data_IF_942828386075
#
_entry.id   IF_942828386075
#
_cell.length_a   1.000
_cell.length_b   1.000
_cell.length_c   1.000
_cell.angle_alpha   90.00
_cell.angle_beta   90.00
_cell.angle_gamma   90.00
#
_symmetry.space_group_name_H-M   'P 1'
#
loop_
_entity.id
_entity.type
_entity.pdbx_description
1 polymer ?
#
# COMPACT_ATOMS: atom_id res chain seq x y z
N UNK A 1 -8.40 -80.77 17.55
CA UNK A 1 -9.28 -80.01 16.90
C UNK A 1 -9.62 -78.30 17.08
N UNK A 2 -9.22 -77.93 16.59
CA UNK A 2 -9.80 -75.85 16.84
C UNK A 2 -8.52 -75.00 16.45
N UNK A 3 -7.39 -74.68 15.03
CA UNK A 3 -7.49 -73.93 15.26
C UNK A 3 -7.79 -72.78 13.66
N UNK A 4 -8.39 -71.51 13.91
CA UNK A 4 -9.27 -71.26 13.33
C UNK A 4 -9.63 -69.53 13.49
N UNK A 5 -9.34 -68.58 14.16
CA UNK A 5 -9.91 -67.68 14.45
C UNK A 5 -8.52 -66.55 15.12
N UNK A 6 -7.76 -66.54 13.98
CA UNK A 6 -6.22 -65.45 14.46
C UNK A 6 -6.08 -65.09 13.21
N UNK A 7 -6.90 -64.63 11.71
CA UNK A 7 -6.52 -64.41 10.60
C UNK A 7 -7.44 -63.10 10.00
N UNK A 8 -8.14 -62.55 10.65
CA UNK A 8 -8.98 -61.37 10.00
C UNK A 8 -8.61 -59.62 10.60
N UNK A 9 -7.48 -59.52 11.43
CA UNK A 9 -7.22 -58.05 12.24
C UNK A 9 -6.33 -56.93 11.52
N UNK A 10 -5.93 -57.74 10.44
CA UNK A 10 -4.51 -56.56 9.80
C UNK A 10 -4.84 -55.89 8.41
N UNK A 11 -6.52 -55.73 8.27
CA UNK A 11 -6.79 -55.00 7.05
C UNK A 11 -7.41 -53.83 7.05
N UNK A 12 -7.73 -53.41 8.24
CA UNK A 12 -8.42 -51.95 8.25
C UNK A 12 -7.77 -51.01 9.65
N UNK A 13 -6.31 -50.72 8.72
CA UNK A 13 -5.90 -49.09 9.49
C UNK A 13 -4.04 -49.31 8.26
N UNK A 14 -4.93 -48.45 7.48
CA UNK A 14 -4.32 -46.75 7.64
C UNK A 14 -4.64 -46.04 6.16
N UNK A 15 -5.92 -45.91 6.29
CA UNK A 15 -6.59 -45.00 5.27
C UNK A 15 -6.81 -43.71 6.02
N UNK A 16 -7.37 -43.75 7.63
CA UNK A 16 -7.62 -42.23 7.93
C UNK A 16 -6.41 -41.60 7.87
N UNK A 17 -5.34 -42.22 8.21
CA UNK A 17 -3.84 -41.41 8.33
C UNK A 17 -3.96 -40.82 7.41
N UNK A 18 -3.16 -41.66 6.26
CA UNK A 18 -2.95 -41.08 4.83
C UNK A 18 -3.93 -39.52 4.30
N UNK A 19 -5.31 -39.64 4.79
CA UNK A 19 -5.81 -38.76 4.46
C UNK A 19 -6.00 -37.51 5.17
N UNK A 20 -5.57 -37.78 6.71
CA UNK A 20 -5.10 -36.84 7.68
C UNK A 20 -4.00 -36.19 7.27
N UNK A 21 -2.38 -36.72 6.58
CA UNK A 21 -1.45 -36.66 6.19
C UNK A 21 -1.31 -35.60 4.92
N UNK A 22 -2.31 -35.81 3.85
CA UNK A 22 -2.72 -35.15 3.08
C UNK A 22 -3.25 -33.89 3.30
N UNK A 23 -4.32 -33.77 4.17
CA UNK A 23 -5.06 -32.33 4.84
C UNK A 23 -4.48 -31.61 5.05
N UNK A 24 -3.43 -32.15 6.08
CA UNK A 24 -2.06 -31.22 6.98
C UNK A 24 -1.27 -30.89 5.96
N UNK A 25 -1.12 -31.35 4.84
CA UNK A 25 0.00 -30.97 3.96
C UNK A 25 -0.30 -29.92 3.46
N UNK A 26 -1.77 -30.34 2.88
CA UNK A 26 -2.79 -29.10 1.94
C UNK A 26 -2.87 -28.03 2.93
N UNK A 27 -3.32 -27.66 3.85
CA UNK A 27 -3.33 -26.97 4.55
C UNK A 27 -1.73 -26.15 5.36
N UNK A 28 -0.51 -26.70 5.35
CA UNK A 28 0.44 -26.26 5.49
C UNK A 28 0.81 -25.94 4.21
N UNK A 29 0.82 -26.19 3.09
CA UNK A 29 0.95 -25.33 2.00
C UNK A 29 -0.10 -24.21 1.45
N UNK A 30 -1.19 -24.32 2.06
CA UNK A 30 -1.92 -23.47 2.29
C UNK A 30 -1.96 -22.22 2.60
N UNK A 31 -1.47 -22.27 4.40
CA UNK A 31 -0.76 -21.86 5.28
C UNK A 31 0.49 -20.98 5.17
N UNK A 32 1.44 -21.43 4.18
CA UNK A 32 2.64 -21.59 3.95
C UNK A 32 2.58 -20.63 2.39
N UNK A 33 1.81 -20.47 1.67
CA UNK A 33 1.83 -19.64 0.55
C UNK A 33 1.17 -18.14 0.45
N UNK A 34 0.69 -18.31 1.72
CA UNK A 34 -0.05 -17.20 1.96
C UNK A 34 1.12 -16.39 3.14
N UNK A 35 1.71 -17.10 4.01
CA UNK A 35 2.93 -16.63 4.75
C UNK A 35 4.28 -16.12 3.96
N UNK A 36 4.56 -16.48 2.25
CA UNK A 36 5.40 -16.61 2.01
C UNK A 36 5.45 -15.69 0.73
N UNK A 37 4.96 -14.30 0.87
CA UNK A 37 5.02 -13.28 -0.49
C UNK A 37 6.58 -13.57 -0.77
N UNK A 38 6.71 -13.91 -1.88
CA UNK A 38 8.36 -13.82 -2.70
C UNK A 38 8.74 -12.47 -2.72
N UNK A 39 7.94 -11.21 -2.68
CA UNK A 39 8.15 -9.95 -3.03
C UNK A 39 7.54 -9.48 -1.52
N UNK A 40 8.65 -8.45 -0.78
CA UNK A 40 8.67 -8.02 0.81
C UNK A 40 8.22 -6.40 0.29
N UNK A 41 7.37 -5.58 0.70
CA UNK A 41 7.43 -4.34 0.79
C UNK A 41 7.88 -3.61 2.45
N UNK A 42 9.33 -3.29 1.78
CA UNK A 42 10.44 -2.52 3.02
C UNK A 42 10.25 -0.99 3.21
N UNK A 43 10.06 -0.17 2.28
CA UNK A 43 10.13 0.92 2.39
C UNK A 43 9.03 2.31 1.85
N UNK A 44 8.78 3.20 2.36
CA UNK A 44 7.86 4.11 1.67
C UNK A 44 8.15 5.17 2.09
N UNK A 45 8.08 6.14 1.36
CA UNK A 45 8.13 7.82 1.61
C UNK A 45 6.52 8.71 0.55
N UNK A 46 6.04 8.98 1.33
CA UNK A 46 4.54 9.50 1.03
C UNK A 46 4.96 11.07 0.86
N UNK A 47 4.66 12.21 -0.15
CA UNK A 47 5.15 13.17 -0.01
C UNK A 47 3.07 14.06 -0.53
N UNK A 48 2.90 14.28 0.11
CA UNK A 48 1.11 15.16 -0.27
C UNK A 48 1.48 16.90 -0.30
N UNK A 49 0.86 17.15 -1.57
CA UNK A 49 1.23 18.91 -1.74
C UNK A 49 -0.22 18.91 -1.58
N UNK A 50 -1.11 19.98 -0.76
CA UNK A 50 -2.67 19.95 -0.27
C UNK A 50 -2.56 21.59 -0.58
N UNK A 51 -3.22 22.10 -1.54
CA UNK A 51 -4.33 23.41 -2.21
C UNK A 51 -5.00 23.45 -3.14
N UNK A 52 -6.03 24.20 -3.01
CA UNK A 52 -6.70 24.99 -4.10
C UNK A 52 -7.25 23.94 -4.85
N UNK A 53 -8.35 22.98 -3.78
CA UNK A 53 -9.83 22.17 -3.91
C UNK A 53 -8.72 21.01 -4.71
N UNK A 54 -7.08 20.59 -4.70
CA UNK A 54 -6.69 19.55 -4.77
C UNK A 54 -5.84 18.77 -3.52
N UNK A 55 -4.88 17.44 -4.04
CA UNK A 55 -4.32 17.03 -3.35
C UNK A 55 -3.39 16.39 -4.68
N UNK A 56 -1.84 16.69 -4.34
CA UNK A 56 -0.90 15.74 -5.08
C UNK A 56 -0.38 14.44 -4.69
N UNK A 57 -0.48 13.54 -4.81
CA UNK A 57 0.40 12.72 -4.20
C UNK A 57 1.29 12.06 -4.68
N UNK A 58 2.55 12.19 -4.00
CA UNK A 58 4.16 11.15 -4.41
C UNK A 58 4.40 10.07 -3.81
N UNK A 59 4.09 8.83 -4.25
CA UNK A 59 4.76 7.88 -3.09
C UNK A 59 6.02 7.24 -3.80
N UNK A 60 7.24 6.96 -2.83
CA UNK A 60 8.37 5.92 -3.12
C UNK A 60 8.48 4.64 -2.56
N UNK A 61 7.94 3.61 -3.26
CA UNK A 61 7.67 1.92 -2.54
C UNK A 61 9.05 1.40 -2.82
N UNK A 62 9.58 0.81 -1.85
CA UNK A 62 10.77 0.00 -2.19
C UNK A 62 10.17 -1.18 -2.11
N UNK A 63 10.58 -2.17 -3.26
CA UNK A 63 9.79 -3.57 -2.77
C UNK A 63 11.30 -4.49 -3.13
N UNK A 64 11.60 -5.50 -2.88
CA UNK A 64 12.78 -6.67 -2.70
C UNK A 64 12.00 -7.89 -3.22
N UNK A 65 12.65 -8.55 -3.72
CA UNK A 65 12.67 -10.16 -4.17
C UNK A 65 13.76 -10.93 -3.29
N UNK A 66 12.74 -11.77 -2.29
CA UNK A 66 13.54 -12.34 -1.04
C UNK A 66 13.92 -13.53 -1.85
N UNK A 67 13.64 -14.04 -2.91
CA UNK A 67 14.22 -15.70 -3.17
C UNK A 67 15.41 -15.18 -4.67
N UNK A 68 16.31 -16.18 -4.45
CA UNK A 68 17.18 -16.37 -5.80
C UNK A 68 16.63 -17.00 -6.69
N UNK A 69 15.24 -17.06 -7.10
CA UNK A 69 14.21 -16.88 -8.26
C UNK A 69 13.90 -16.13 -8.87
N UNK A 70 13.58 -15.94 -10.51
CA UNK A 70 12.88 -14.31 -10.49
C UNK A 70 11.26 -14.27 -10.06
N UNK A 71 10.86 -13.45 -10.12
CA UNK A 71 9.61 -13.44 -9.33
C UNK A 71 8.90 -12.30 -10.30
N UNK A 72 7.64 -12.28 -9.81
CA UNK A 72 6.47 -11.14 -10.96
C UNK A 72 5.63 -11.11 -9.31
N UNK A 73 5.08 -9.69 -9.48
CA UNK A 73 3.59 -9.48 -7.91
C UNK A 73 3.12 -8.45 -8.90
N UNK A 74 1.36 -8.92 -8.88
CA UNK A 74 0.48 -7.73 -9.35
C UNK A 74 0.05 -7.03 -8.24
N UNK A 75 0.04 -5.74 -7.83
CA UNK A 75 -0.14 -4.59 -7.33
C UNK A 75 -1.66 -3.83 -7.88
N UNK A 76 -2.27 -3.74 -6.49
CA UNK A 76 -3.12 -2.56 -6.84
C UNK A 76 -2.82 -1.53 -5.77
N UNK A 77 -3.13 -0.38 -6.55
CA UNK A 77 -3.19 0.83 -5.37
C UNK A 77 -4.67 1.38 -5.44
N UNK A 78 -5.07 1.05 -4.17
CA UNK A 78 -6.74 2.42 -4.17
C UNK A 78 -6.74 3.12 -3.74
N UNK A 79 -7.28 4.15 -4.35
CA UNK A 79 -7.12 5.64 -3.89
C UNK A 79 -8.69 5.97 -2.74
N UNK A 80 -8.30 6.83 -2.34
CA UNK A 80 -9.49 6.85 -0.79
C UNK A 80 -10.53 7.77 -1.65
N UNK A 81 -11.61 6.94 -2.64
CA UNK A 81 -12.51 7.70 -3.12
C UNK A 81 -13.48 7.72 -2.67
N UNK A 82 -14.25 8.93 -1.75
CA UNK A 82 -15.95 8.49 -0.92
C UNK A 82 -16.45 9.95 -1.47
N UNK A 83 -17.03 10.48 -0.61
CA UNK A 83 -17.93 11.72 -0.87
C UNK A 83 -17.07 13.02 -0.73
N UNK A 84 -16.32 13.16 -0.37
CA UNK A 84 -15.19 14.13 0.12
C UNK A 84 -13.76 14.14 -1.09
N UNK A 85 -13.72 13.14 -1.36
CA UNK A 85 -12.10 12.35 -2.24
C UNK A 85 -12.83 12.25 -3.82
N UNK A 86 -13.08 13.25 -4.82
CA UNK A 86 -13.09 12.55 -6.06
C UNK A 86 -12.16 11.39 -6.35
N UNK A 87 -12.28 10.90 -7.88
CA UNK A 87 -11.62 10.04 -8.04
C UNK A 87 -10.22 10.69 -8.74
N UNK A 88 -8.77 10.17 -8.38
CA UNK A 88 -7.88 11.03 -9.10
C UNK A 88 -7.97 11.25 -10.62
N UNK A 89 -7.63 12.78 -10.90
CA UNK A 89 -7.69 12.73 -12.52
C UNK A 89 -6.46 12.45 -13.65
N UNK A 90 -5.57 12.32 -12.62
CA UNK A 90 -4.30 12.14 -13.02
C UNK A 90 -3.68 11.13 -12.81
N UNK A 91 -3.09 9.88 -12.74
CA UNK A 91 -1.68 8.86 -12.30
C UNK A 91 -0.72 8.61 -13.31
N UNK A 92 0.53 8.15 -12.51
CA UNK A 92 1.56 7.93 -13.49
C UNK A 92 2.25 6.46 -12.55
N UNK A 93 2.45 5.45 -12.75
CA UNK A 93 3.70 4.39 -12.02
C UNK A 93 5.06 4.11 -12.73
N UNK A 94 5.81 4.20 -12.03
CA UNK A 94 7.22 4.29 -12.91
C UNK A 94 7.95 3.75 -11.95
N UNK A 95 8.93 2.74 -12.58
CA UNK A 95 10.41 2.20 -11.97
C UNK A 95 11.40 3.81 -11.77
N UNK A 96 11.79 3.92 -10.48
CA UNK A 96 12.65 4.76 -10.49
C UNK A 96 14.35 4.39 -9.48
N UNK A 97 14.85 5.39 -9.30
CA UNK A 97 16.06 5.69 -8.52
C UNK A 97 15.43 5.92 -7.05
N UNK A 98 16.59 5.45 -6.33
CA UNK A 98 16.13 5.83 -4.39
C UNK A 98 15.80 7.54 -4.61
N UNK A 99 15.89 8.27 -5.15
CA UNK A 99 15.97 9.85 -4.91
C UNK A 99 14.48 10.04 -5.60
N UNK A 100 13.58 9.12 -6.49
CA UNK A 100 12.82 9.21 -7.21
C UNK A 100 12.88 9.82 -8.56
N UNK A 101 13.93 9.64 -9.03
CA UNK A 101 14.22 9.61 -10.64
C UNK A 101 13.92 8.52 -11.35
N UNK A 102 12.74 9.11 -12.47
CA UNK A 102 11.96 8.21 -12.95
C UNK A 102 13.46 7.27 -14.05
N UNK A 103 13.22 6.12 -14.16
CA UNK A 103 14.02 5.11 -14.85
C UNK A 103 12.56 4.55 -16.03
N UNK A 104 11.78 4.24 -15.89
CA UNK A 104 10.74 3.49 -16.47
C UNK A 104 9.66 3.45 -16.59
N UNK A 105 8.81 3.90 -17.13
CA UNK A 105 7.30 3.92 -16.85
C UNK A 105 6.90 2.70 -17.18
N UNK A 106 5.70 2.41 -16.42
CA UNK A 106 4.97 0.60 -16.21
C UNK A 106 3.45 1.22 -16.87
N UNK A 107 3.07 0.05 -16.90
CA UNK A 107 2.15 -0.16 -17.67
C UNK A 107 1.05 -0.12 -17.00
N UNK A 108 -0.21 0.54 -16.55
CA UNK A 108 -1.31 0.08 -15.83
C UNK A 108 -2.38 0.25 -16.33
N UNK A 109 -3.23 -0.21 -15.16
CA UNK A 109 -4.95 -1.01 -15.71
C UNK A 109 -5.64 -0.02 -14.71
N UNK A 110 -6.28 0.22 -14.96
CA UNK A 110 -7.94 0.96 -14.19
C UNK A 110 -8.49 0.25 -13.71
N UNK A 111 -8.95 -0.35 -12.56
CA UNK A 111 -10.02 -1.29 -12.06
C UNK A 111 -10.32 -0.46 -10.73
N UNK A 112 -11.97 -0.80 -10.78
CA UNK A 112 -12.68 -0.09 -9.83
C UNK A 112 -12.01 0.99 -8.85
N UNK A 113 -12.02 2.24 -9.21
CA UNK A 113 -11.87 3.21 -8.02
C UNK A 113 -9.80 2.81 -8.20
N UNK A 114 -9.20 1.50 -8.21
CA UNK A 114 -7.69 1.35 -8.15
C UNK A 114 -7.10 1.38 -9.41
N UNK A 115 -5.64 1.49 -9.00
CA UNK A 115 -4.73 1.22 -10.67
C UNK A 115 -3.85 -0.66 -10.00
N UNK A 116 -3.81 -0.94 -11.41
CA UNK A 116 -3.28 -2.21 -11.07
C UNK A 116 -2.26 -2.42 -11.78
N UNK A 117 -1.26 -2.87 -11.46
CA UNK A 117 -0.06 -3.26 -12.20
C UNK A 117 1.08 -4.59 -11.90
N UNK A 118 1.81 -4.50 -12.83
CA UNK A 118 2.62 -5.62 -12.37
C UNK A 118 3.82 -5.58 -12.49
N UNK A 119 5.07 -6.23 -11.42
CA UNK A 119 6.13 -5.91 -11.07
C UNK A 119 6.75 -7.04 -11.71
N UNK A 120 8.12 -6.87 -11.95
CA UNK A 120 8.93 -7.96 -12.61
C UNK A 120 10.37 -7.94 -11.93
N UNK A 121 10.72 -9.07 -10.87
CA UNK A 121 11.93 -9.16 -10.26
C UNK A 121 13.02 -10.18 -10.62
N UNK A 122 14.56 -9.56 -10.77
CA UNK A 122 15.72 -10.78 -11.02
C UNK A 122 15.64 -11.55 -9.02
N UNK A 123 16.36 -12.55 -9.33
CA UNK A 123 16.58 -13.17 -8.08
C UNK A 123 17.47 -11.99 -7.09
N UNK A 124 16.84 -11.85 -5.90
CA UNK A 124 16.69 -10.99 -5.00
C UNK A 124 17.30 -9.55 -4.98
N UNK A 125 16.45 -9.20 -6.44
CA UNK A 125 16.67 -7.53 -6.84
C UNK A 125 15.97 -6.99 -6.45
N UNK A 126 16.07 -5.30 -5.76
CA UNK A 126 14.85 -4.55 -5.29
C UNK A 126 15.00 -3.58 -6.16
N UNK A 127 13.66 -2.66 -5.97
CA UNK A 127 13.08 -1.66 -6.94
C UNK A 127 12.48 -0.79 -6.45
N UNK A 128 12.49 0.50 -6.62
CA UNK A 128 12.26 1.33 -6.11
C UNK A 128 10.61 1.95 -7.22
N UNK A 129 9.65 1.92 -6.97
CA UNK A 129 8.22 2.29 -7.52
C UNK A 129 7.79 3.53 -7.19
N UNK A 130 7.43 4.74 -8.29
CA UNK A 130 7.15 5.96 -7.92
C UNK A 130 5.64 6.08 -8.80
N UNK A 131 5.20 6.24 -7.85
CA UNK A 131 3.24 6.85 -8.15
C UNK A 131 3.25 7.91 -7.78
N UNK A 132 2.90 8.48 -8.84
CA UNK A 132 1.85 10.37 -8.85
C UNK A 132 0.91 10.02 -9.24
N UNK A 133 0.06 10.53 -8.30
CA UNK A 133 -1.50 11.24 -8.70
C UNK A 133 -2.36 12.42 -8.22
N UNK A 134 -3.25 13.23 -8.82
CA UNK A 134 -3.59 14.38 -8.07
C UNK A 134 -5.27 14.20 -7.89
N UNK A 135 -5.16 14.47 -6.92
CA UNK A 135 -7.00 14.01 -7.12
C UNK A 135 -7.74 15.77 -6.27
N UNK A 136 -9.19 15.22 -6.73
CA UNK A 136 -10.08 16.35 -6.30
C UNK A 136 -10.04 16.07 -5.18
N UNK A 137 -10.40 17.32 -4.28
CA UNK A 137 -11.10 17.60 -2.81
C UNK A 137 -12.02 18.37 -2.71
N UNK A 138 -13.61 18.45 -1.81
CA UNK A 138 -14.37 19.15 -1.26
C UNK A 138 -14.00 20.09 -0.40
N UNK A 139 -13.28 19.89 0.83
CA UNK A 139 -13.43 19.92 1.90
C UNK A 139 -11.58 20.05 2.40
N UNK A 140 -11.02 21.05 3.20
CA UNK A 140 -9.94 21.09 3.19
C UNK A 140 -9.11 19.66 3.91
N UNK A 141 -9.44 18.92 3.70
CA UNK A 141 -8.78 17.32 3.94
C UNK A 141 -8.30 16.48 2.90
N UNK A 142 -7.07 15.38 3.60
CA UNK A 142 -6.81 14.24 2.87
C UNK A 142 -6.49 13.27 3.59
N UNK A 143 -6.78 12.00 2.75
CA UNK A 143 -6.88 10.86 3.22
C UNK A 143 -5.53 10.39 2.31
N UNK A 144 -4.85 9.31 3.42
CA UNK A 144 -3.69 8.25 2.46
C UNK A 144 -4.08 6.70 2.76
N UNK A 145 -4.52 6.14 2.15
CA UNK A 145 -4.79 4.31 2.18
C UNK A 145 -3.56 4.11 2.88
N UNK A 146 -2.96 3.93 3.99
CA UNK A 146 -1.88 3.07 4.77
C UNK A 146 -2.52 1.80 4.93
N UNK A 147 -3.74 1.04 5.48
CA UNK A 147 -4.18 0.33 5.61
C UNK A 147 -4.06 -1.10 4.92
N UNK A 148 -3.97 -1.04 3.12
CA UNK A 148 -3.02 -1.86 2.36
C UNK A 148 -1.63 -2.31 2.65
N UNK A 149 -1.22 -1.83 3.65
CA UNK A 149 0.62 -2.39 4.47
C UNK A 149 -0.21 -3.47 4.92
N UNK A 150 -0.75 -3.69 5.75
CA UNK A 150 -1.26 -4.76 6.12
C UNK A 150 -1.55 -6.02 5.67
N UNK A 151 -1.84 -6.29 4.33
CA UNK A 151 -1.91 -7.12 3.63
C UNK A 151 -0.78 -7.99 3.36
N UNK A 152 0.48 -7.15 3.57
CA UNK A 152 1.95 -7.66 3.46
C UNK A 152 2.44 -8.26 4.67
N UNK A 153 1.55 -8.55 5.29
CA UNK A 153 1.60 -9.43 6.74
C UNK A 153 2.90 -9.14 7.62
N UNK A 154 3.76 -7.88 7.56
CA UNK A 154 5.10 -7.73 7.91
C UNK A 154 5.26 -6.17 7.91
N UNK A 155 5.68 -5.29 8.70
CA UNK A 155 5.79 -4.39 9.29
C UNK A 155 6.86 -3.52 8.39
N UNK A 156 6.68 -2.57 7.48
CA UNK A 156 7.42 -1.72 6.98
C UNK A 156 8.44 -1.63 7.72
N UNK A 157 10.32 -1.50 6.85
CA UNK A 157 11.52 -1.46 7.93
C UNK A 157 11.06 0.50 8.18
N UNK A 158 10.63 1.25 6.86
CA UNK A 158 10.75 2.79 7.75
C UNK A 158 9.58 3.33 6.75
N UNK A 159 8.71 4.16 7.27
CA UNK A 159 7.84 5.29 6.48
C UNK A 159 8.13 6.54 6.85
N UNK A 160 8.13 7.41 6.10
CA UNK A 160 8.58 8.81 5.95
C UNK A 160 7.12 9.11 5.17
N UNK A 161 6.66 10.35 5.98
CA UNK A 161 5.35 11.17 5.49
C UNK A 161 5.59 12.48 5.65
N UNK A 162 4.67 13.55 4.75
CA UNK A 162 5.59 14.70 4.48
C UNK A 162 3.98 15.39 4.02
N UNK A 163 3.54 16.05 4.80
CA UNK A 163 2.10 17.62 4.05
C UNK A 163 3.07 18.73 3.96
N UNK A 164 3.04 18.83 2.55
CA UNK A 164 3.29 20.14 2.41
C UNK A 164 2.31 21.19 1.96
N UNK A 165 1.99 22.18 2.82
CA UNK A 165 0.57 22.60 2.87
C UNK A 165 1.04 23.96 1.66
N UNK A 166 0.15 24.71 1.18
CA UNK A 166 0.47 25.91 0.51
C UNK A 166 0.29 27.06 1.18
N UNK A 167 1.06 28.44 1.08
CA UNK A 167 1.69 29.20 1.75
C UNK A 167 -0.06 29.99 2.42
N UNK A 168 0.25 30.11 3.50
CA UNK A 168 -0.90 30.84 4.36
C UNK A 168 -2.12 29.43 5.09
N UNK A 169 -1.96 28.40 4.58
CA UNK A 169 -2.51 27.01 4.92
C UNK A 169 -1.85 26.83 6.23
N UNK A 170 -2.60 26.38 7.52
CA UNK A 170 -2.08 25.32 8.41
C UNK A 170 -2.83 24.17 9.22
N UNK A 171 -1.91 23.47 9.29
CA UNK A 171 -2.26 22.14 9.85
C UNK A 171 -3.38 22.29 10.94
N UNK A 172 -4.47 21.71 10.91
CA UNK A 172 -5.76 21.69 12.11
C UNK A 172 -6.10 20.24 12.60
N UNK A 173 -5.83 19.54 12.05
CA UNK A 173 -5.41 17.84 12.92
C UNK A 173 -4.81 17.03 11.96
N UNK A 174 -4.23 15.89 12.80
CA UNK A 174 -3.58 14.85 11.92
C UNK A 174 -3.72 13.79 13.09
N UNK A 175 -3.58 12.33 12.37
CA UNK A 175 -4.09 11.20 13.57
C UNK A 175 -2.75 10.70 13.86
N UNK A 176 -1.74 10.98 13.04
CA UNK A 176 -0.30 10.87 13.22
C UNK A 176 0.01 12.19 13.66
N UNK A 177 0.96 11.91 15.09
CA UNK A 177 1.96 13.56 15.60
C UNK A 177 2.55 13.80 14.76
N UNK A 178 2.67 14.94 14.02
CA UNK A 178 3.48 15.53 12.92
C UNK A 178 4.45 16.48 13.89
N UNK A 179 5.63 16.57 12.59
CA UNK A 179 6.78 17.55 13.21
C UNK A 179 6.47 18.82 12.07
N UNK A 180 6.54 19.79 12.46
CA UNK A 180 6.87 21.40 11.71
C UNK A 180 7.90 21.36 11.56
N UNK A 181 8.28 21.72 10.05
CA UNK A 181 9.23 22.52 9.33
C UNK A 181 9.07 23.71 8.24
N UNK A 182 10.02 25.00 8.44
CA UNK A 182 9.58 25.88 7.66
C UNK A 182 10.84 26.26 6.32
N UNK A 183 10.72 25.51 5.47
CA UNK A 183 11.95 25.85 4.19
C UNK A 183 11.43 26.48 3.60
N UNK A 184 11.77 27.64 2.68
CA UNK A 184 11.52 27.96 1.79
C UNK A 184 10.44 28.82 1.36
N UNK A 185 9.59 28.73 3.24
CA UNK A 185 8.29 29.77 2.96
C UNK A 185 7.10 29.32 2.45
N UNK A 186 6.90 27.49 2.69
CA UNK A 186 6.35 26.74 2.46
C UNK A 186 6.54 26.04 3.89
N UNK A 187 4.98 25.34 4.85
CA UNK A 187 5.06 24.84 5.85
C UNK A 187 4.93 23.13 5.31
N UNK A 188 5.99 22.99 6.02
CA UNK A 188 6.22 21.07 5.98
C UNK A 188 5.73 20.43 6.83
N UNK A 189 4.93 19.48 6.92
CA UNK A 189 4.47 18.82 8.17
C UNK A 189 5.07 17.13 8.09
N UNK A 190 6.07 16.39 8.78
CA UNK A 190 6.20 15.40 8.55
C UNK A 190 6.29 14.64 10.25
N UNK A 191 6.04 13.24 9.83
CA UNK A 191 6.84 12.14 10.77
C UNK A 191 7.08 10.85 10.01
N UNK A 192 8.07 10.16 10.77
CA UNK A 192 9.04 8.83 10.41
C UNK A 192 8.34 7.84 11.45
N UNK A 193 8.34 6.66 10.58
CA UNK A 193 7.99 5.69 11.35
C UNK A 193 9.13 4.19 11.01
N UNK A 194 9.02 3.75 12.46
CA UNK A 194 10.51 2.52 12.18
C UNK A 194 9.09 0.73 12.28
N UNK A 195 10.22 0.08 11.72
CA UNK A 195 9.20 -1.66 12.14
C UNK A 195 7.56 -0.91 12.12
N UNK A 196 7.06 -0.38 10.83
CA UNK A 196 5.70 0.06 10.93
C UNK A 196 4.62 -1.10 10.16
N UNK A 197 3.80 -1.06 11.01
CA UNK A 197 2.71 -1.64 10.80
C UNK A 197 1.52 -0.99 10.87
N UNK A 198 1.19 -0.27 10.16
CA UNK A 198 -0.14 0.80 10.01
C UNK A 198 -1.04 0.57 10.64
N UNK A 199 -2.57 0.70 11.51
CA UNK A 199 -3.57 0.71 12.10
C UNK A 199 -4.72 0.98 11.73
N UNK A 200 -3.89 2.26 10.89
CA UNK A 200 -5.32 3.67 10.65
C UNK A 200 -4.50 4.08 9.16
N UNK A 201 -5.70 4.59 8.52
CA UNK A 201 -5.15 5.28 7.30
C UNK A 201 -4.36 6.63 7.95
N UNK A 202 -3.79 7.10 7.09
CA UNK A 202 -3.56 8.72 7.80
C UNK A 202 -4.74 9.93 7.09
N UNK A 203 -5.05 10.51 7.60
CA UNK A 203 -5.62 11.60 8.14
C UNK A 203 -5.52 12.76 8.33
N UNK A 204 -5.61 14.06 7.43
CA UNK A 204 -5.02 15.20 7.80
C UNK A 204 -5.91 16.51 6.98
N UNK A 205 -6.05 17.26 7.74
CA UNK A 205 -7.02 18.35 7.74
C UNK A 205 -5.74 19.42 7.48
N UNK A 206 -6.98 20.99 7.10
CA UNK A 206 -5.57 22.26 7.50
C UNK A 206 -6.96 23.25 7.43
N UNK A 207 -6.57 24.00 7.82
CA UNK A 207 -7.24 25.95 7.73
C UNK A 207 -6.99 26.58 6.67
N UNK A 208 -7.51 26.69 5.81
CA UNK A 208 -7.17 27.80 4.86
C UNK A 208 -7.43 29.54 4.81
N UNK A 209 -6.76 30.29 5.02
CA UNK A 209 -7.22 31.58 4.98
C UNK A 209 -8.46 32.45 4.06
N UNK A 210 -8.35 31.49 3.01
CA UNK A 210 -9.19 31.68 2.04
C UNK A 210 -10.10 30.55 1.73
N UNK A 211 -11.43 31.01 1.92
CA UNK A 211 -13.13 30.28 1.93
C UNK A 211 -12.07 29.46 0.30
N UNK A 212 -12.40 28.28 0.23
CA UNK A 212 -12.72 27.39 -1.22
C UNK A 212 -13.96 28.49 -2.35
N UNK A 213 -13.76 28.77 -2.57
CA UNK A 213 -14.45 29.38 -3.87
C UNK A 213 -15.06 28.29 -4.11
N UNK A 214 -16.59 28.08 -3.77
CA UNK A 214 -17.28 27.03 -4.49
C UNK A 214 -17.87 27.27 -5.83
N UNK A 215 -17.34 26.70 -7.22
CA UNK A 215 -17.43 27.25 -8.42
C UNK A 215 -18.34 27.77 -8.49
N UNK A 216 -19.04 28.58 -8.96
CA UNK A 216 -20.48 29.57 -9.21
C UNK A 216 -20.70 28.95 -10.89
N UNK A 217 -21.14 27.30 -10.49
CA UNK A 217 -22.09 27.15 -11.70
C UNK A 217 -23.10 28.01 -12.51
N UNK A 218 -22.54 28.93 -13.17
CA UNK A 218 -23.65 29.83 -13.81
C UNK A 218 -25.01 28.75 -14.16
N UNK A 219 -25.79 29.59 -14.48
CA UNK A 219 -27.17 29.35 -14.80
C UNK A 219 -27.06 28.96 -16.04
N UNK A 220 -27.04 28.17 -16.69
CA UNK A 220 -27.59 27.66 -18.09
C UNK A 220 -29.66 27.90 -18.06
#
# INVERSE_FOLDING_TARGET
MGSGLAKLRSFFAPKADLLGVVLFSLLALYAGTNAFSPIRFDRERIDVWAGDGQVHVRGLYQYRNRFSLPSSYSMGLPFPTDELHGSPSDYSVSECSVDGTITKEISTHKYHGSVAFRLWFKPSQEKWIRIDYTQPILVSNARYILMTTQEWHQPLESGEYYLHLKRGNELAASNYAMQASAEGGRQTYSFTKINFLPEEDWIVSWKSPEPLMASKQGPR
#
